data_IF_363946035801
#
_entry.id   IF_363946035801
#
_cell.length_a   1.000
_cell.length_b   1.000
_cell.length_c   1.000
_cell.angle_alpha   90.00
_cell.angle_beta   90.00
_cell.angle_gamma   90.00
#
_symmetry.space_group_name_H-M   'P 1'
#
loop_
_entity.id
_entity.type
_entity.pdbx_description
1 polymer ?
#
# COMPACT_ATOMS: atom_id res chain seq x y z
N UNK A 1 13.51 13.20 2.37
CA UNK A 1 12.84 13.14 1.26
C UNK A 1 11.41 13.04 1.98
N UNK A 2 10.71 14.07 0.98
CA UNK A 2 9.17 14.14 1.14
C UNK A 2 8.39 12.45 1.13
N UNK A 3 7.57 12.34 1.66
CA UNK A 3 7.07 11.17 2.22
C UNK A 3 5.81 11.49 2.44
N UNK A 4 5.00 9.90 2.89
CA UNK A 4 3.99 9.52 3.78
C UNK A 4 3.92 8.36 4.70
N UNK A 5 3.54 8.42 5.43
CA UNK A 5 3.37 6.96 6.64
C UNK A 5 1.97 6.70 7.05
N UNK A 6 1.72 5.51 6.88
CA UNK A 6 0.02 4.98 7.46
C UNK A 6 0.55 3.75 7.96
N UNK A 7 -0.57 3.95 9.39
CA UNK A 7 -0.61 2.75 10.31
C UNK A 7 -2.24 2.51 10.35
N UNK A 8 -2.46 1.31 9.83
CA UNK A 8 -3.87 0.53 9.83
C UNK A 8 -3.70 -0.64 11.33
N UNK A 9 -4.32 -0.80 12.31
CA UNK A 9 -4.17 -1.29 12.96
C UNK A 9 -5.02 -3.18 12.62
N UNK A 10 -4.68 -4.27 13.04
CA UNK A 10 -5.70 -5.19 12.65
C UNK A 10 -5.81 -6.32 13.62
N UNK A 11 -6.50 -7.39 13.97
CA UNK A 11 -6.52 -8.52 14.28
C UNK A 11 -6.28 -9.73 13.80
N UNK A 12 -5.86 -9.87 13.19
CA UNK A 12 -5.89 -11.05 12.04
C UNK A 12 -4.14 -11.98 12.33
N UNK A 13 -3.02 -11.21 13.17
CA UNK A 13 -1.75 -11.93 13.18
C UNK A 13 -1.47 -11.76 12.11
N UNK A 14 0.08 -11.80 11.77
CA UNK A 14 0.90 -11.37 10.86
C UNK A 14 0.75 -12.09 9.43
N UNK A 15 0.70 -13.45 9.61
CA UNK A 15 0.46 -14.24 7.97
C UNK A 15 -0.63 -14.11 7.55
N UNK A 16 -1.93 -14.34 8.55
CA UNK A 16 -3.55 -13.79 8.13
C UNK A 16 -3.08 -12.20 7.24
N UNK A 17 -2.84 -11.71 8.09
CA UNK A 17 -2.54 -9.73 7.15
C UNK A 17 -1.89 -10.05 5.75
N UNK A 18 -0.83 -10.59 6.00
CA UNK A 18 -0.07 -10.83 4.65
C UNK A 18 -0.19 -11.51 3.75
N UNK A 19 -1.41 -12.65 3.86
CA UNK A 19 -1.63 -13.12 2.92
C UNK A 19 -2.85 -12.62 2.16
N UNK A 20 -3.86 -11.82 3.09
CA UNK A 20 -5.19 -10.56 2.85
C UNK A 20 -3.76 -9.46 2.07
N UNK A 21 -2.92 -8.87 1.67
CA UNK A 21 -2.94 -7.64 1.53
C UNK A 21 -1.98 -8.53 0.30
N UNK A 22 -1.01 -9.65 0.23
CA UNK A 22 -0.86 -10.69 -1.44
C UNK A 22 -2.36 -10.51 -2.35
N UNK A 23 -3.22 -10.73 -2.28
CA UNK A 23 -4.67 -11.01 -2.30
C UNK A 23 -5.10 -9.94 -2.64
N UNK A 24 -4.99 -9.13 -2.12
CA UNK A 24 -5.65 -7.33 -2.67
C UNK A 24 -5.00 -6.92 -3.39
N UNK A 25 -3.56 -7.03 -3.04
CA UNK A 25 -2.22 -6.34 -4.59
C UNK A 25 -2.98 -6.94 -5.87
N UNK A 26 -2.97 -7.51 -5.83
CA UNK A 26 -3.00 -9.06 -7.07
C UNK A 26 -4.72 -8.41 -7.71
N UNK A 27 -5.90 -7.81 -6.97
CA UNK A 27 -6.92 -7.44 -7.20
C UNK A 27 -7.15 -6.29 -7.85
N UNK A 28 -6.54 -4.88 -7.01
CA UNK A 28 -6.13 -3.43 -6.99
C UNK A 28 -5.22 -3.42 -9.04
N UNK A 29 -4.06 -4.77 -8.65
CA UNK A 29 -3.60 -4.39 -10.07
C UNK A 29 -4.08 -4.87 -11.41
N UNK A 30 -5.55 -5.55 -11.04
CA UNK A 30 -6.10 -6.09 -11.62
C UNK A 30 -7.47 -4.87 -12.57
N UNK A 31 -8.38 -4.38 -11.28
CA UNK A 31 -9.29 -3.57 -11.09
C UNK A 31 -8.90 -2.14 -12.10
N UNK A 32 -7.57 -1.77 -11.23
CA UNK A 32 -7.29 -0.55 -11.47
C UNK A 32 -5.88 -0.28 -12.99
N UNK A 33 -6.23 -0.96 -13.68
CA UNK A 33 -4.86 -0.89 -14.53
C UNK A 33 -4.72 0.07 -15.43
N UNK A 34 -6.29 0.71 -15.43
CA UNK A 34 -6.20 1.90 -16.15
C UNK A 34 -5.64 2.93 -15.44
N UNK A 35 -5.54 2.91 -14.62
CA UNK A 35 -5.05 4.24 -13.43
C UNK A 35 -3.85 3.91 -12.60
N UNK A 36 -3.78 2.65 -12.54
CA UNK A 36 -1.98 2.62 -12.19
C UNK A 36 -1.58 1.30 -12.53
N UNK A 37 -0.30 2.11 -13.44
CA UNK A 37 1.00 1.34 -14.07
C UNK A 37 2.01 1.24 -13.45
N UNK A 38 2.86 0.11 -13.94
CA UNK A 38 4.43 -0.47 -13.63
C UNK A 38 4.49 -0.44 -11.82
N UNK A 39 3.11 -1.12 -11.74
CA UNK A 39 3.17 -1.72 -10.49
C UNK A 39 4.07 -3.18 -9.64
N UNK A 40 5.21 -3.10 -9.23
CA UNK A 40 6.23 -3.48 -9.24
C UNK A 40 6.01 -3.93 -7.45
N UNK A 41 6.35 -5.19 -6.87
CA UNK A 41 6.62 -5.48 -5.27
C UNK A 41 7.17 -6.73 -5.22
N UNK A 42 8.26 -6.65 -4.05
CA UNK A 42 9.13 -7.81 -3.73
C UNK A 42 8.80 -7.85 -2.14
N UNK A 43 8.52 -9.24 -2.19
CA UNK A 43 8.32 -9.30 -0.33
C UNK A 43 9.66 -9.37 0.15
N UNK A 44 10.16 -9.75 1.16
CA UNK A 44 10.92 -10.00 2.14
C UNK A 44 10.55 -10.10 3.19
N UNK A 45 10.39 -11.42 4.24
CA UNK A 45 9.87 -11.93 5.04
C UNK A 45 8.31 -11.09 4.98
N UNK A 46 7.72 -10.33 5.91
CA UNK A 46 7.03 -9.66 6.17
C UNK A 46 6.74 -8.03 5.82
N UNK A 47 7.94 -7.42 5.06
CA UNK A 47 8.20 -6.56 4.43
C UNK A 47 8.07 -6.59 2.91
N UNK A 48 7.10 -5.65 2.53
CA UNK A 48 6.73 -5.25 0.81
C UNK A 48 7.54 -4.27 0.55
N UNK A 49 8.60 -3.82 -0.43
CA UNK A 49 8.91 -3.50 -0.89
C UNK A 49 8.17 -3.31 -2.52
N UNK A 50 7.97 -2.28 -2.50
CA UNK A 50 6.61 -1.29 -3.88
C UNK A 50 7.17 -0.45 -4.59
N UNK A 51 6.82 -0.28 -5.61
CA UNK A 51 6.43 1.42 -6.37
C UNK A 51 4.74 0.55 -7.59
N UNK A 52 5.15 1.80 -8.17
CA UNK A 52 3.53 1.85 -9.02
C UNK A 52 3.30 3.28 -9.52
N UNK A 53 2.76 3.84 -10.38
CA UNK A 53 2.88 4.85 -11.18
C UNK A 53 1.41 4.77 -11.47
N UNK A 54 0.60 6.35 -10.39
CA UNK A 54 -0.69 6.47 -10.74
C UNK A 54 -0.79 8.40 -11.30
N UNK A 55 -1.64 8.71 -12.16
CA UNK A 55 -1.67 10.14 -12.29
C UNK A 55 -0.39 10.47 -12.69
N UNK A 56 0.72 9.94 -13.42
CA UNK A 56 1.61 10.43 -13.88
C UNK A 56 3.00 10.23 -12.46
N UNK A 57 2.12 10.00 -11.40
CA UNK A 57 3.24 10.37 -10.49
C UNK A 57 3.91 8.56 -10.00
N UNK A 58 5.12 8.53 -9.64
CA UNK A 58 5.67 7.27 -9.37
C UNK A 58 5.79 7.26 -7.78
N UNK A 59 5.24 6.55 -7.41
CA UNK A 59 5.30 6.21 -5.69
C UNK A 59 6.08 4.93 -5.62
N UNK A 60 6.94 5.19 -4.47
CA UNK A 60 7.54 3.91 -3.84
C UNK A 60 7.55 3.80 -2.39
N UNK A 61 8.48 2.76 -1.75
CA UNK A 61 7.95 2.62 0.06
C UNK A 61 7.84 1.25 0.03
N UNK A 62 8.03 1.15 1.32
CA UNK A 62 8.18 0.05 2.07
C UNK A 62 6.49 -0.09 3.28
N UNK A 63 6.18 -1.61 2.87
CA UNK A 63 4.70 -2.03 3.58
C UNK A 63 5.44 -2.86 4.36
N UNK A 64 5.08 -3.13 5.88
CA UNK A 64 5.28 -3.83 6.79
C UNK A 64 4.21 -4.47 7.43
N UNK A 65 3.83 -5.45 7.28
CA UNK A 65 2.88 -6.22 8.23
C UNK A 65 3.26 -6.83 9.55
N UNK A 66 2.85 -6.44 10.58
CA UNK A 66 3.33 -6.77 11.69
C UNK A 66 2.23 -7.76 12.56
N UNK A 67 2.20 -8.01 13.42
CA UNK A 67 1.29 -8.92 14.37
C UNK A 67 -0.06 -8.20 14.62
N UNK A 68 0.04 -6.85 14.66
CA UNK A 68 -0.88 -6.26 15.11
C UNK A 68 -1.63 -4.97 14.22
N UNK A 69 -0.89 -4.80 13.14
CA UNK A 69 -0.57 -3.47 12.15
C UNK A 69 -0.13 -3.76 10.82
N UNK A 70 -0.28 -2.88 10.02
CA UNK A 70 0.37 -2.35 8.99
C UNK A 70 0.86 -1.10 8.61
N UNK A 71 2.17 -1.15 8.57
CA UNK A 71 2.39 0.70 8.69
C UNK A 71 3.14 0.05 6.99
N UNK A 72 3.04 0.96 6.24
CA UNK A 72 3.19 1.86 4.92
C UNK A 72 4.26 2.89 5.05
N UNK A 73 5.26 3.10 3.98
CA UNK A 73 5.79 4.43 4.31
C UNK A 73 5.91 4.48 2.79
N UNK A 74 6.05 5.72 2.08
CA UNK A 74 6.14 5.89 0.62
C UNK A 74 6.91 7.34 0.30
N UNK A 75 7.27 7.47 -0.97
CA UNK A 75 7.75 8.41 -0.98
C UNK A 75 6.94 8.85 -2.40
N UNK A 76 7.40 10.65 -2.37
CA UNK A 76 6.36 10.89 -3.25
C UNK A 76 7.88 12.24 -4.06
N UNK A 77 7.28 12.19 -5.67
CA UNK A 77 8.03 13.19 -5.93
C UNK A 77 8.01 15.09 -5.57
N UNK A 78 8.23 15.74 -5.17
CA UNK A 78 8.38 16.65 -5.06
C UNK A 78 6.93 17.62 -5.44
N UNK A 79 6.91 17.64 -6.35
CA UNK A 79 5.93 18.17 -7.43
C UNK A 79 4.37 17.55 -6.97
N UNK A 80 4.24 16.19 -6.08
CA UNK A 80 3.43 15.55 -5.91
C UNK A 80 2.52 15.91 -4.63
N UNK A 81 3.27 16.76 -3.03
CA UNK A 81 3.90 17.18 -2.26
C UNK A 81 1.75 17.55 -1.49
N UNK A 82 1.63 18.20 -2.43
CA UNK A 82 0.05 19.23 -2.68
C UNK A 82 -0.65 18.39 -2.21
N UNK A 83 -0.45 16.69 -3.18
CA UNK A 83 -1.60 15.48 -2.96
C UNK A 83 -1.56 14.93 -1.90
N UNK A 84 -0.22 15.06 -1.28
CA UNK A 84 0.02 13.93 -0.02
C UNK A 84 -1.05 13.49 0.97
N UNK A 85 -1.65 14.42 1.82
CA UNK A 85 -2.77 14.47 2.58
C UNK A 85 -3.70 12.97 1.66
N UNK A 86 -4.64 13.37 0.78
CA UNK A 86 -5.21 13.02 0.17
C UNK A 86 -5.04 11.15 -0.72
N UNK A 87 -3.53 11.28 -1.34
CA UNK A 87 -2.80 9.88 -1.80
C UNK A 87 -2.62 9.15 -0.18
N UNK A 88 -2.68 9.70 0.50
CA UNK A 88 -2.17 8.89 2.45
C UNK A 88 -3.91 8.38 2.76
N UNK A 89 -4.86 9.32 2.72
CA UNK A 89 -6.11 8.68 2.46
C UNK A 89 -6.46 7.80 2.25
N UNK A 90 -6.42 8.07 0.70
CA UNK A 90 -6.88 6.99 -0.16
C UNK A 90 -6.48 5.54 0.28
N UNK A 91 -4.62 5.96 0.42
CA UNK A 91 -3.91 4.38 1.06
C UNK A 91 -4.53 3.96 2.47
N UNK A 92 -4.73 4.75 3.30
CA UNK A 92 -5.20 3.74 4.40
C UNK A 92 -6.18 3.56 4.16
N UNK A 93 -7.32 4.05 3.59
CA UNK A 93 -9.05 3.41 3.08
C UNK A 93 -8.77 1.99 2.18
N UNK A 94 -7.82 1.89 1.61
CA UNK A 94 -7.44 0.49 0.94
C UNK A 94 -7.10 -0.56 1.45
N UNK A 95 -6.38 0.21 2.59
CA UNK A 95 -5.33 -0.98 3.22
C UNK A 95 -6.49 -1.48 4.54
N UNK A 96 -7.63 -0.42 4.74
CA UNK A 96 -8.30 -1.15 6.09
C UNK A 96 -9.74 -1.72 5.07
N UNK A 97 -9.70 -1.49 3.89
CA UNK A 97 -10.93 -2.60 3.00
C UNK A 97 -9.81 -4.20 2.74
N UNK A 98 -8.61 -3.56 2.77
CA UNK A 98 -8.19 -4.98 2.38
C UNK A 98 -8.10 -6.08 3.28
N UNK A 99 -7.90 -5.52 4.71
CA UNK A 99 -7.70 -5.88 5.99
C UNK A 99 -8.89 -6.80 6.38
N UNK A 100 -10.14 -6.11 6.28
CA UNK A 100 -11.77 -6.36 6.13
C UNK A 100 -12.26 -7.34 5.50
N UNK A 101 -11.99 -7.47 4.54
CA UNK A 101 -12.17 -8.62 3.18
C UNK A 101 -12.08 -9.83 3.76
N UNK A 102 -13.36 -10.44 3.10
CA UNK A 102 -13.42 -12.29 4.21
C UNK A 102 -13.65 -13.09 2.49
N UNK A 103 -13.51 -12.57 1.32
CA UNK A 103 -13.77 -13.02 0.06
C UNK A 103 -12.44 -13.83 -0.43
#
# INVERSE_FOLDING_TARGET
>A
MPGFTTEVPHNLGQQAAKDKLESFLERISEKYKDQISNMDGSWNDNILDYSFTTYGINIKGKMSVEEDKVRMDGELPFAAMMFKGKISSQIQTALEKALAYQG
#
